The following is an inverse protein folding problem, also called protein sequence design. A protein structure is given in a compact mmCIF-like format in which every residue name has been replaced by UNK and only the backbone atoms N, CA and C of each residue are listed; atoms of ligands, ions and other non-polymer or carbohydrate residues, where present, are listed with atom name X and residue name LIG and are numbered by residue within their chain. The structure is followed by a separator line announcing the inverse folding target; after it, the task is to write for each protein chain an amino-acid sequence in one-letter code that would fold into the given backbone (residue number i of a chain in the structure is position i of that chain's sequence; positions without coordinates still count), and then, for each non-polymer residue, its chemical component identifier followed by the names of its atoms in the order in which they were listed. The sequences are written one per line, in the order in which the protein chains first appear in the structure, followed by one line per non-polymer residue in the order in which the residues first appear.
data_IF_151465431014
#
_entry.id   IF_151465431014
#
_cell.length_a   1.000
_cell.length_b   1.000
_cell.length_c   1.000
_cell.angle_alpha   90.00
_cell.angle_beta   90.00
_cell.angle_gamma   90.00
#
_symmetry.space_group_name_H-M   'P 1'
#
loop_
_entity.id
_entity.type
_entity.pdbx_description
1 polymer ?
#
# COMPACT_ATOMS: atom_id res chain seq x y z
N UNK A 1 -16.92 0.69 -11.36
CA UNK A 1 -17.50 2.26 -11.62
C UNK A 1 -15.63 2.98 -11.87
N UNK A 2 -15.23 2.82 -10.54
CA UNK A 2 -13.95 3.51 -10.43
C UNK A 2 -12.82 3.36 -12.42
N UNK A 3 -12.63 2.42 -12.45
CA UNK A 3 -11.69 2.28 -13.49
C UNK A 3 -12.39 3.33 -14.82
N UNK A 4 -13.63 3.09 -14.78
CA UNK A 4 -13.91 4.10 -16.21
C UNK A 4 -13.93 5.30 -16.12
N UNK A 5 -14.48 5.66 -14.96
CA UNK A 5 -13.98 7.36 -13.99
C UNK A 5 -12.61 7.71 -14.08
N UNK A 6 -11.72 6.91 -13.83
CA UNK A 6 -10.13 7.02 -13.65
C UNK A 6 -9.63 7.36 -15.45
N UNK A 7 -10.53 6.48 -15.86
CA UNK A 7 -9.92 6.54 -17.87
C UNK A 7 -10.80 8.22 -18.18
N UNK A 8 -11.96 8.76 -17.95
CA UNK A 8 -12.37 9.61 -18.06
C UNK A 8 -11.65 11.02 -17.69
N UNK A 9 -11.40 11.04 -16.52
CA UNK A 9 -10.15 12.02 -16.61
C UNK A 9 -9.04 11.82 -17.12
N UNK A 10 -8.52 11.00 -17.85
CA UNK A 10 -6.99 11.01 -18.81
C UNK A 10 -6.29 10.08 -18.24
N UNK A 11 -6.65 9.43 -17.09
CA UNK A 11 -5.43 8.78 -16.76
C UNK A 11 -5.67 7.50 -17.30
N UNK A 12 -4.01 6.73 -17.72
CA UNK A 12 -4.47 6.08 -18.92
C UNK A 12 -3.72 4.53 -18.30
N UNK A 13 -3.06 4.66 -17.46
CA UNK A 13 -2.58 3.81 -16.48
C UNK A 13 -2.53 3.82 -15.15
N UNK A 14 -2.56 3.22 -14.28
CA UNK A 14 -2.69 2.75 -12.84
C UNK A 14 -2.31 1.89 -12.08
N UNK A 15 -1.91 2.33 -10.73
CA UNK A 15 -0.92 1.09 -9.88
C UNK A 15 -2.31 1.30 -8.63
N UNK A 16 -3.06 0.02 -8.75
CA UNK A 16 -3.63 -0.62 -7.64
C UNK A 16 -3.30 -0.82 -6.54
N UNK A 17 -2.83 -0.36 -5.06
CA UNK A 17 -2.55 -0.81 -3.37
C UNK A 17 -3.49 -1.37 -3.01
N UNK A 18 -4.61 -2.13 -3.55
CA UNK A 18 -4.90 -2.85 -2.09
C UNK A 18 -6.45 -2.98 -2.89
N UNK A 19 -7.02 -4.44 -2.54
CA UNK A 19 -8.40 -4.81 -3.18
C UNK A 19 -8.38 -6.20 -2.42
N UNK A 20 -9.77 -6.53 -1.65
CA UNK A 20 -10.58 -7.67 -1.61
C UNK A 20 -10.60 -8.62 -3.19
N UNK A 21 -10.81 -9.67 -2.29
CA UNK A 21 -11.49 -11.03 -3.19
C UNK A 21 -10.56 -11.00 -4.47
N UNK A 22 -9.10 -10.48 -4.55
CA UNK A 22 -8.47 -10.30 -5.95
C UNK A 22 -9.80 -9.79 -7.45
N UNK A 23 -9.90 -9.05 -7.14
CA UNK A 23 -11.29 -7.79 -8.05
C UNK A 23 -10.19 -7.30 -8.62
N UNK A 24 -9.16 -6.49 -7.91
CA UNK A 24 -8.05 -6.14 -9.22
C UNK A 24 -7.32 -6.52 -9.86
N UNK A 25 -7.11 -7.66 -10.17
CA UNK A 25 -6.45 -8.81 -10.72
C UNK A 25 -7.53 -9.27 -11.85
N UNK A 26 -9.07 -9.33 -11.49
CA UNK A 26 -10.57 -9.72 -12.45
C UNK A 26 -10.08 -8.35 -13.43
N UNK A 27 -10.49 -7.67 -12.30
CA UNK A 27 -10.53 -5.70 -13.16
C UNK A 27 -9.57 -6.06 -14.36
N UNK A 28 -8.34 -6.06 -13.88
CA UNK A 28 -7.01 -6.16 -14.66
C UNK A 28 -6.68 -6.81 -16.16
N UNK A 29 -7.54 -7.99 -15.87
CA UNK A 29 -7.25 -9.57 -16.95
C UNK A 29 -8.35 -8.91 -17.77
N UNK A 30 -9.67 -8.76 -17.28
CA UNK A 30 -11.19 -7.91 -18.38
C UNK A 30 -10.62 -7.05 -19.19
N UNK A 31 -9.48 -6.12 -19.03
CA UNK A 31 -9.03 -4.69 -19.38
C UNK A 31 -7.99 -5.39 -20.45
N UNK A 32 -7.19 -5.85 -20.35
CA UNK A 32 -6.03 -6.27 -20.70
C UNK A 32 -6.86 -6.97 -22.06
N UNK A 33 -8.13 -8.10 -21.81
CA UNK A 33 -8.47 -8.36 -23.02
C UNK A 33 -9.20 -7.98 -23.73
N UNK A 34 -9.40 -6.39 -23.26
CA UNK A 34 -10.93 -5.54 -24.27
C UNK A 34 -12.17 -6.03 -23.71
N UNK A 35 -12.34 -6.58 -22.65
CA UNK A 35 -13.53 -7.39 -22.45
C UNK A 35 -14.74 -6.02 -21.20
N UNK A 36 -13.78 -5.11 -20.95
CA UNK A 36 -13.44 -3.85 -20.30
C UNK A 36 -13.17 -2.66 -20.29
N UNK A 37 -13.60 -1.55 -20.30
CA UNK A 37 -12.88 -0.69 -20.60
C UNK A 37 -12.67 0.17 -19.14
N UNK A 38 -10.92 0.34 -19.39
CA UNK A 38 -10.26 1.29 -18.00
C UNK A 38 -9.18 1.49 -18.10
N UNK A 39 -7.88 1.65 -17.60
CA UNK A 39 -6.79 2.19 -17.23
C UNK A 39 -6.23 0.78 -17.79
N UNK A 40 -4.78 0.84 -17.93
CA UNK A 40 -3.87 -0.41 -17.52
C UNK A 40 -3.63 -0.51 -16.37
N UNK A 41 -3.58 -1.11 -15.43
CA UNK A 41 -3.44 -1.64 -14.61
C UNK A 41 -1.98 -2.41 -14.20
N UNK A 42 -1.57 -1.93 -12.89
CA UNK A 42 -0.28 -2.65 -11.99
C UNK A 42 -1.27 -3.03 -10.66
N UNK A 43 -1.26 -4.36 -10.23
CA UNK A 43 -2.33 -4.51 -9.38
C UNK A 43 -1.45 -5.62 -8.14
N UNK A 44 -2.14 -5.43 -7.00
CA UNK A 44 -0.95 -5.94 -6.03
C UNK A 44 -1.74 -7.19 -5.30
N UNK A 45 -3.06 -7.72 -5.40
CA UNK A 45 -3.95 -8.58 -4.98
C UNK A 45 -4.36 -7.65 -3.31
N UNK A 46 -3.92 -8.99 -2.26
CA UNK A 46 -4.15 -8.42 -0.87
C UNK A 46 -3.02 -7.65 -0.79
N UNK A 47 -2.95 -6.35 0.21
CA UNK A 47 -1.75 -5.91 1.03
C UNK A 47 -1.62 -6.46 1.45
N UNK A 48 -0.31 -6.30 2.33
CA UNK A 48 0.44 -7.48 3.77
C UNK A 48 -0.06 -6.63 4.99
N UNK A 49 -0.92 -7.41 5.78
CA UNK A 49 -1.12 -6.53 7.02
C UNK A 49 -0.58 -7.55 8.42
N UNK A 50 -0.91 -6.49 9.85
CA UNK A 50 -0.88 -7.61 10.82
C UNK A 50 -1.78 -7.97 11.61
N UNK A 51 -1.82 -9.30 12.37
CA UNK A 51 -3.31 -9.27 12.59
C UNK A 51 -3.72 -8.11 14.10
N UNK A 52 -4.42 -7.57 13.84
CA UNK A 52 -5.31 -6.56 14.35
C UNK A 52 -4.42 -4.96 13.45
N UNK A 53 -4.81 -4.81 12.40
CA UNK A 53 -4.37 -3.27 12.01
C UNK A 53 -5.71 -3.26 10.83
N UNK A 54 -6.30 -1.64 10.91
CA UNK A 54 -6.17 -0.67 11.70
C UNK A 54 -6.77 -1.83 13.19
N UNK A 55 -6.16 -1.86 14.33
CA UNK A 55 -7.21 -2.12 15.64
C UNK A 55 -8.58 -0.99 15.77
N UNK A 56 -9.66 -1.56 15.23
CA UNK A 56 -10.59 -0.49 15.41
C UNK A 56 -11.97 -1.73 15.87
N UNK A 57 -12.06 -1.59 17.08
CA UNK A 57 -13.17 -1.89 17.72
C UNK A 57 -14.69 -1.98 16.75
N UNK A 58 -15.29 -3.11 16.15
CA UNK A 58 -16.41 -3.44 15.28
C UNK A 58 -15.86 -3.14 13.58
N UNK A 59 -14.51 -3.16 13.33
CA UNK A 59 -13.96 -3.64 11.97
C UNK A 59 -13.71 -5.05 11.67
N UNK A 60 -14.16 -5.37 10.52
CA UNK A 60 -13.30 -6.72 10.50
C UNK A 60 -12.01 -6.53 9.94
N UNK A 61 -11.31 -7.40 10.12
CA UNK A 61 -9.94 -7.81 9.75
C UNK A 61 -10.02 -8.00 8.05
N UNK A 62 -8.88 -7.39 7.10
CA UNK A 62 -8.88 -7.93 5.72
C UNK A 62 -9.25 -9.42 5.65
N UNK A 63 -10.18 -9.61 4.81
CA UNK A 63 -10.38 -11.02 4.51
C UNK A 63 -9.26 -11.50 3.63
N UNK A 64 -8.52 -11.13 3.63
CA UNK A 64 -6.86 -11.99 3.14
C UNK A 64 -5.52 -10.66 3.36
N UNK A 65 -4.36 -11.45 3.09
CA UNK A 65 -3.48 -10.66 3.61
C UNK A 65 -2.62 -10.45 4.47
N UNK A 66 -2.91 -10.92 5.73
CA UNK A 66 -2.76 -11.22 7.01
C UNK A 66 -1.41 -12.32 7.15
N UNK A 67 -0.59 -11.16 7.94
CA UNK A 67 0.70 -12.34 7.80
C UNK A 67 1.65 -11.59 9.11
N UNK A 68 1.39 -11.99 10.03
CA UNK A 68 2.38 -12.15 11.42
C UNK A 68 4.13 -12.84 11.43
N UNK A 69 4.77 -11.90 11.49
CA UNK A 69 6.28 -12.91 11.51
C UNK A 69 6.83 -13.13 10.02
N UNK A 70 7.88 -12.87 10.25
CA UNK A 70 9.10 -12.98 9.07
C UNK A 70 8.15 -14.44 7.95
N UNK A 71 8.45 -15.73 8.93
CA UNK A 71 7.77 -17.03 8.11
C UNK A 71 6.30 -16.84 7.10
N UNK A 72 5.69 -15.69 7.61
CA UNK A 72 4.66 -16.01 7.39
C UNK A 72 4.22 -14.57 6.24
N UNK A 73 4.57 -13.52 6.67
CA UNK A 73 5.05 -12.46 5.41
C UNK A 73 5.94 -12.54 3.88
N UNK A 74 6.74 -14.30 4.32
CA UNK A 74 7.25 -14.47 2.61
C UNK A 74 6.02 -15.75 2.13
N UNK A 75 5.34 -16.46 2.94
CA UNK A 75 3.96 -17.08 2.54
C UNK A 75 3.01 -16.47 2.17
N UNK A 76 2.90 -15.05 2.28
CA UNK A 76 2.07 -14.18 1.74
C UNK A 76 2.75 -13.52 0.42
N UNK A 77 3.76 -13.48 0.70
CA UNK A 77 4.61 -12.93 -0.72
C UNK A 77 4.44 -13.33 -1.87
N UNK A 78 4.49 -14.30 -1.35
CA UNK A 78 4.81 -15.44 -2.35
C UNK A 78 2.87 -16.30 -3.13
N UNK A 79 1.69 -15.92 -1.76
CA UNK A 79 0.50 -16.34 -2.70
C UNK A 79 0.22 -15.24 -3.46
N UNK A 80 0.60 -13.66 -3.31
CA UNK A 80 0.24 -12.57 -3.98
C UNK A 80 0.47 -13.04 -5.37
N UNK A 81 2.01 -12.92 -5.44
CA UNK A 81 2.94 -13.22 -6.55
C UNK A 81 2.01 -14.41 -7.05
N UNK A 82 1.80 -16.07 -6.51
CA UNK A 82 1.21 -16.81 -6.90
C UNK A 82 -0.22 -16.43 -7.92
N UNK A 83 -0.92 -15.45 -7.09
CA UNK A 83 -2.22 -14.79 -7.21
C UNK A 83 -2.08 -14.27 -9.06
N UNK A 84 -0.48 -13.93 -9.31
CA UNK A 84 -0.39 -12.60 -10.36
C UNK A 84 -0.32 -11.29 -9.67
N UNK A 85 -0.17 -11.45 -8.73
CA UNK A 85 0.13 -9.72 -8.58
C UNK A 85 1.22 -9.02 -9.14
N UNK A 86 1.22 -7.82 -9.94
CA UNK A 86 2.14 -7.27 -10.59
C UNK A 86 3.11 -6.51 -9.80
N UNK A 87 2.92 -5.94 -8.34
CA UNK A 87 3.35 -5.11 -7.41
C UNK A 87 3.30 -6.03 -5.79
N UNK A 88 4.16 -5.79 -4.66
CA UNK A 88 3.73 -6.35 -3.71
C UNK A 88 3.42 -5.11 -2.77
N UNK A 89 1.98 -4.95 -1.92
CA UNK A 89 2.28 -3.89 -0.87
C UNK A 89 1.97 -4.21 0.51
N UNK A 90 2.42 -3.72 1.21
CA UNK A 90 2.50 -3.61 2.94
C UNK A 90 2.46 -2.77 3.19
N UNK A 91 1.39 -2.82 4.20
CA UNK A 91 0.57 -1.67 5.55
C UNK A 91 2.34 -1.73 6.76
N UNK A 92 3.10 -0.65 6.67
CA UNK A 92 4.28 -0.57 7.80
C UNK A 92 4.45 0.30 8.75
N UNK A 93 2.56 1.16 8.50
CA UNK A 93 2.16 1.91 9.99
C UNK A 93 0.69 1.55 9.56
N UNK A 94 0.16 2.00 10.97
CA UNK A 94 -1.42 2.44 10.61
C UNK A 94 -1.20 3.82 10.52
N UNK A 95 -2.29 4.17 10.41
CA UNK A 95 -2.93 5.36 10.12
C UNK A 95 -3.41 4.93 8.42
N UNK A 96 -4.66 6.10 8.43
CA UNK A 96 -5.88 6.11 7.10
C UNK A 96 -6.14 7.30 6.72
N UNK A 97 -7.24 7.31 6.35
CA UNK A 97 -8.32 8.71 5.77
C UNK A 97 -8.39 9.12 7.41
N UNK A 98 -8.77 8.29 8.16
CA UNK A 98 -9.23 9.12 9.56
C UNK A 98 -8.33 8.48 10.77
N UNK A 99 -7.31 8.15 10.79
CA UNK A 99 -6.30 8.02 11.24
C UNK A 99 -5.26 8.63 11.03
N UNK A 100 -4.68 9.43 12.20
CA UNK A 100 -3.18 10.02 11.86
C UNK A 100 -2.33 9.39 12.57
N UNK A 101 -2.77 8.37 13.24
CA UNK A 101 -1.48 7.09 13.98
C UNK A 101 -0.55 6.48 13.02
N UNK A 102 0.64 7.01 13.52
CA UNK A 102 1.93 6.11 12.34
C UNK A 102 2.59 5.64 12.93
N UNK A 103 2.13 4.32 13.97
CA UNK A 103 2.74 3.43 14.59
C UNK A 103 3.24 2.06 13.80
N UNK A 104 4.62 2.41 13.90
CA UNK A 104 4.92 1.38 13.39
C UNK A 104 4.09 -0.87 13.38
N UNK A 105 4.02 -0.91 12.48
CA UNK A 105 3.21 -2.04 12.52
C UNK A 105 3.61 -3.32 12.51
N UNK A 106 4.95 -3.19 11.40
CA UNK A 106 5.82 -4.36 11.11
C UNK A 106 7.17 -4.16 11.55
N UNK A 107 7.99 -5.04 11.86
CA UNK A 107 9.18 -4.77 12.08
C UNK A 107 10.27 -4.85 10.97
N UNK A 108 11.44 -4.40 11.29
CA UNK A 108 12.19 -4.40 10.18
C UNK A 108 12.20 -5.19 9.56
N UNK A 109 12.59 -6.94 10.29
CA UNK A 109 12.81 -7.80 9.76
C UNK A 109 11.70 -8.17 9.20
N UNK A 110 10.16 -8.23 9.22
CA UNK A 110 8.87 -8.38 8.52
C UNK A 110 9.84 -7.32 7.43
N UNK A 111 9.34 -6.19 7.29
CA UNK A 111 9.57 -5.25 6.36
C UNK A 111 10.74 -5.90 4.90
N UNK A 112 11.80 -5.95 5.53
CA UNK A 112 13.12 -6.38 4.72
C UNK A 112 12.56 -8.03 4.28
N UNK A 113 12.23 -8.94 4.99
CA UNK A 113 11.92 -9.86 4.32
C UNK A 113 10.92 -9.88 2.91
N UNK A 114 9.76 -8.97 3.29
CA UNK A 114 8.61 -8.93 2.16
C UNK A 114 9.58 -8.11 0.97
N UNK A 115 10.36 -7.68 1.27
CA UNK A 115 10.74 -6.73 -0.11
C UNK A 115 11.68 -8.16 -0.77
N UNK A 116 12.82 -8.51 0.05
CA UNK A 116 13.39 -9.15 -0.33
C UNK A 116 13.06 -10.00 -1.56
N UNK A 117 12.19 -10.92 -0.72
CA UNK A 117 10.87 -12.07 -1.53
C UNK A 117 10.43 -11.32 -2.24
N UNK A 118 9.60 -10.11 -2.51
CA UNK A 118 9.38 -9.22 -4.29
C UNK A 118 10.25 -9.31 -5.24
N UNK A 119 11.67 -8.83 -4.70
CA UNK A 119 12.88 -8.67 -5.68
C UNK A 119 13.17 -10.13 -6.17
N UNK A 120 13.49 -10.89 -5.28
CA UNK A 120 14.07 -12.03 -5.94
C UNK A 120 12.67 -13.41 -6.76
N UNK A 121 11.34 -12.64 -7.10
CA UNK A 121 10.70 -12.91 -7.95
C UNK A 121 10.51 -11.67 -9.16
N UNK A 122 11.65 -10.54 -9.30
CA UNK A 122 11.55 -9.57 -10.26
C UNK A 122 10.07 -8.58 -9.71
N UNK A 123 9.54 -8.81 -8.35
CA UNK A 123 8.59 -7.32 -8.43
C UNK A 123 9.07 -6.51 -7.55
N UNK A 124 8.17 -5.64 -7.80
CA UNK A 124 8.36 -4.03 -7.03
C UNK A 124 7.86 -4.54 -5.48
N UNK A 125 8.00 -3.77 -4.62
CA UNK A 125 7.15 -3.77 -2.94
C UNK A 125 6.58 -1.51 -2.78
N UNK A 126 5.67 -1.81 -2.38
CA UNK A 126 4.95 -0.53 -2.12
C UNK A 126 4.78 -0.29 -0.63
N UNK A 127 5.41 0.45 0.24
CA UNK A 127 4.99 0.46 1.90
C UNK A 127 4.20 1.85 2.08
N UNK A 128 3.21 1.19 2.66
CA UNK A 128 2.54 2.33 3.19
C UNK A 128 3.05 2.89 4.74
N UNK A 129 3.83 4.06 4.72
CA UNK A 129 3.31 4.44 6.30
C UNK A 129 3.28 6.01 6.13
N UNK A 130 2.38 6.19 7.48
CA UNK A 130 2.28 7.90 7.69
C UNK A 130 3.57 8.35 9.08
N UNK A 131 3.87 7.42 9.76
CA UNK A 131 5.00 7.57 10.95
C UNK A 131 6.12 8.01 10.99
N UNK A 132 7.22 8.78 10.88
CA UNK A 132 8.37 8.28 10.97
C UNK A 132 9.13 7.42 11.07
N UNK A 133 8.77 6.06 12.05
CA UNK A 133 9.44 5.25 12.09
C UNK A 133 8.79 4.29 11.01
N UNK A 134 8.27 4.13 11.00
CA UNK A 134 7.80 3.10 9.91
C UNK A 134 8.12 3.72 8.43
N UNK A 135 8.60 4.46 8.26
CA UNK A 135 9.18 5.45 7.26
C UNK A 135 10.74 4.76 7.00
N UNK A 136 11.47 5.01 8.04
CA UNK A 136 12.99 4.73 8.36
C UNK A 136 12.91 3.68 7.73
N UNK A 137 12.49 2.30 8.31
CA UNK A 137 12.25 1.10 8.39
C UNK A 137 12.00 0.46 6.98
N UNK A 138 11.02 1.09 6.60
CA UNK A 138 11.01 0.63 5.29
C UNK A 138 11.50 0.75 3.77
N UNK A 139 12.35 2.27 4.01
CA UNK A 139 13.12 2.65 3.20
C UNK A 139 14.84 1.84 3.86
N UNK A 140 14.91 1.45 4.82
CA UNK A 140 16.06 0.61 5.23
C UNK A 140 15.70 -0.66 4.76
N UNK A 141 14.84 -1.21 4.98
CA UNK A 141 14.18 -2.40 4.29
C UNK A 141 14.38 -2.84 2.79
N UNK A 142 14.36 -1.81 1.78
CA UNK A 142 14.40 -1.51 0.64
C UNK A 142 12.93 -1.58 -0.28
N UNK A 143 12.30 -0.72 0.33
CA UNK A 143 11.05 -0.67 -0.57
C UNK A 143 11.48 0.20 -1.97
N UNK A 144 10.78 0.02 -2.94
CA UNK A 144 10.27 1.06 -4.32
C UNK A 144 9.93 1.98 -3.60
N UNK A 145 8.69 1.89 -3.28
CA UNK A 145 8.06 3.05 -3.03
C UNK A 145 7.73 3.16 -1.80
N UNK A 146 7.84 4.27 -1.31
CA UNK A 146 6.86 4.96 -0.04
C UNK A 146 5.94 5.83 0.00
N UNK A 147 4.51 5.20 0.61
CA UNK A 147 3.13 5.77 0.23
C UNK A 147 3.52 6.55 1.43
N UNK A 148 2.25 8.03 0.91
CA UNK A 148 1.67 8.94 1.89
C UNK A 148 2.71 9.70 2.70
N UNK A 149 4.10 9.10 3.71
CA UNK A 149 4.90 9.34 4.44
C UNK A 149 4.79 11.14 4.44
N UNK A 150 4.15 11.45 5.63
CA UNK A 150 3.61 12.74 6.21
C UNK A 150 5.24 13.50 6.96
N UNK A 151 5.77 12.45 7.83
CA UNK A 151 6.87 13.26 8.62
C UNK A 151 8.10 12.37 8.94
N UNK A 152 8.56 12.31 7.15
CA UNK A 152 10.03 12.10 6.88
C UNK A 152 11.48 12.84 7.88
N UNK A 153 11.70 12.55 8.76
CA UNK A 153 13.32 13.42 8.61
C UNK A 153 14.56 13.67 7.33
N UNK A 154 15.23 14.66 7.45
CA UNK A 154 16.12 14.82 6.46
C UNK A 154 17.18 13.61 6.24
N UNK A 155 17.51 12.71 7.02
CA UNK A 155 18.61 11.59 7.04
C UNK A 155 17.35 10.08 6.46
N UNK A 156 15.97 10.42 6.34
CA UNK A 156 15.59 9.49 5.93
C UNK A 156 14.96 9.34 4.44
N UNK A 157 14.93 11.18 4.01
CA UNK A 157 14.66 11.67 2.62
C UNK A 157 16.27 10.89 2.20
N UNK A 158 17.42 11.03 2.97
CA UNK A 158 18.48 11.08 2.50
C UNK A 158 18.87 9.69 1.81
N UNK A 159 18.35 9.31 2.58
CA UNK A 159 18.37 7.04 2.32
C UNK A 159 17.51 6.97 1.33
N UNK A 160 16.50 7.53 1.16
CA UNK A 160 15.71 7.17 -0.17
C UNK A 160 16.33 7.68 -1.28
N UNK A 161 16.73 8.39 -1.10
CA UNK A 161 17.97 9.38 -2.60
C UNK A 161 18.65 8.28 -3.09
N UNK A 162 19.47 7.44 -1.66
CA UNK A 162 20.67 6.38 -2.00
C UNK A 162 20.25 5.49 -2.42
N UNK A 163 19.05 5.14 -2.37
CA UNK A 163 18.51 3.36 -2.67
C UNK A 163 17.59 3.72 -3.79
N UNK A 164 17.13 4.89 -4.16
CA UNK A 164 16.10 5.22 -5.38
C UNK A 164 15.01 4.77 -4.87
N UNK A 165 14.94 4.97 -3.81
CA UNK A 165 12.89 4.91 -2.97
C UNK A 165 12.22 5.89 -3.95
N UNK A 166 11.09 5.64 -4.76
CA UNK A 166 10.47 6.85 -4.77
C UNK A 166 9.48 7.56 -3.75
N UNK A 167 8.83 8.57 -3.56
CA UNK A 167 8.11 9.19 -3.02
C UNK A 167 6.91 9.04 -3.23
N UNK A 168 5.69 8.46 -2.75
CA UNK A 168 4.20 8.97 -3.23
C UNK A 168 3.33 9.10 -2.67
N UNK A 169 3.39 11.01 -2.21
CA UNK A 169 2.51 11.33 -0.90
C UNK A 169 1.29 11.57 -1.06
N UNK A 170 0.62 11.33 -2.17
CA UNK A 170 -0.76 11.61 -1.95
C UNK A 170 -1.56 12.86 -1.19
N UNK A 171 -1.04 13.88 -1.45
CA UNK A 171 -1.47 15.08 -0.82
C UNK A 171 -2.87 15.71 -1.09
N UNK A 172 -3.36 15.25 -2.35
CA UNK A 172 -4.49 15.68 -2.48
C UNK A 172 -5.82 14.90 -1.62
N UNK A 173 -5.56 13.50 -1.44
CA UNK A 173 -5.99 13.09 -0.80
C UNK A 173 -6.15 13.72 0.82
N UNK A 174 -4.99 13.79 1.35
CA UNK A 174 -5.19 14.23 2.88
C UNK A 174 -5.72 15.95 3.00
N UNK A 175 -5.27 16.28 2.00
CA UNK A 175 -6.34 17.74 1.77
C UNK A 175 -7.86 17.41 1.41
N UNK A 176 -8.16 16.79 0.83
CA UNK A 176 -9.47 16.69 0.38
C UNK A 176 -10.40 16.69 1.85
N UNK A 177 -9.78 15.17 2.79
CA UNK A 177 -10.38 14.31 3.37
C UNK A 177 -9.74 15.64 4.90
N UNK A 178 -9.25 16.84 5.13
CA UNK A 178 -9.17 17.64 6.06
C UNK A 178 -9.90 18.85 5.82
N UNK A 179 -10.39 19.02 4.14
CA UNK A 179 -11.28 20.28 3.45
C UNK A 179 -12.89 19.75 3.85
N UNK A 180 -12.94 18.39 4.06
CA UNK A 180 -14.49 18.20 4.15
C UNK A 180 -14.66 17.05 5.40
N UNK A 181 -14.28 17.33 6.12
CA UNK A 181 -13.94 16.40 7.36
C UNK A 181 -15.47 16.78 8.03
N UNK A 182 -16.31 17.51 8.09
CA UNK A 182 -17.61 17.70 8.30
C UNK A 182 -18.90 16.79 7.59
N UNK A 183 -18.23 16.46 6.55
CA UNK A 183 -19.15 16.21 5.50
C UNK A 183 -18.87 14.28 5.79
N UNK A 184 -18.04 13.73 5.85
CA UNK A 184 -17.36 12.80 6.61
C UNK A 184 -17.78 12.20 7.54
N UNK A 185 -17.70 13.13 7.91
CA UNK A 185 -17.68 12.33 9.53
C UNK A 185 -16.80 13.00 10.82
N UNK A 186 -15.83 13.40 10.48
CA UNK A 186 -14.38 13.53 10.76
C UNK A 186 -14.56 14.61 12.25
N UNK A 187 -14.44 14.27 13.33
CA UNK A 187 -14.38 15.60 14.30
C UNK A 187 -13.27 16.09 14.26
N UNK A 188 -13.18 17.15 14.02
CA UNK A 188 -11.55 17.80 14.48
C UNK A 188 -11.46 17.71 15.67
N UNK A 189 -10.66 16.73 16.07
CA UNK A 189 -10.37 16.39 17.77
C UNK A 189 -8.76 17.32 17.98
#
# INVERSE_FOLDING_TARGET
KGAMRTLEAGVTTVRDLGADQYMDIAMRDLINRGEMIGPRMFVCGYGLYITNTPYKPGMNPPAGGIADGVPEVLKVVRQQIAAGADVIKMYGSSGTDDDVTGFETYTYEEMKAAADMAHQFGKKIAIHSYGPDGARDAVRAGTDSLEHATDMDDATIQEMVKRETFYVPTIDHNRYYIENGDKIGYAVG
#
